data_IF_318107735293
#
_entry.id   IF_318107735293
#
_cell.length_a   1.000
_cell.length_b   1.000
_cell.length_c   1.000
_cell.angle_alpha   90.00
_cell.angle_beta   90.00
_cell.angle_gamma   90.00
#
_symmetry.space_group_name_H-M   'P 1'
#
loop_
_entity.id
_entity.type
_entity.pdbx_description
1 polymer ?
#
# COMPACT_ATOMS: atom_id res chain seq x y z
N UNK A 1 13.02 -21.41 -14.22
CA UNK A 1 14.29 -20.29 -14.78
C UNK A 1 13.15 -19.57 -14.74
N UNK A 2 13.78 -18.12 -13.92
CA UNK A 2 12.97 -16.82 -14.36
C UNK A 2 13.22 -16.28 -16.02
N UNK A 3 11.77 -16.39 -16.02
CA UNK A 3 11.23 -15.52 -17.18
C UNK A 3 11.22 -14.23 -17.35
N UNK A 4 12.29 -13.60 -17.94
CA UNK A 4 12.93 -12.41 -17.96
C UNK A 4 11.65 -11.59 -18.42
N UNK A 5 11.52 -10.16 -18.03
CA UNK A 5 10.22 -9.10 -18.29
C UNK A 5 9.81 -8.89 -20.10
N UNK A 6 11.43 -9.52 -20.57
CA UNK A 6 10.99 -9.93 -22.07
C UNK A 6 10.46 -10.69 -22.60
N UNK A 7 10.53 -11.60 -21.59
CA UNK A 7 9.14 -13.19 -22.26
C UNK A 7 7.75 -12.82 -21.87
N UNK A 8 7.68 -12.30 -20.64
CA UNK A 8 6.28 -11.85 -20.20
C UNK A 8 5.57 -10.64 -21.12
N UNK A 9 6.82 -9.30 -21.96
CA UNK A 9 5.77 -8.81 -22.65
C UNK A 9 5.61 -9.73 -24.02
N UNK A 10 5.94 -10.29 -24.57
CA UNK A 10 6.40 -11.20 -25.86
C UNK A 10 4.92 -12.26 -25.46
N UNK A 11 4.56 -12.24 -24.65
CA UNK A 11 3.27 -13.32 -24.08
C UNK A 11 2.05 -12.66 -24.29
N UNK A 12 2.34 -11.74 -23.87
CA UNK A 12 0.78 -10.42 -23.63
C UNK A 12 0.86 -10.03 -25.30
N UNK A 13 2.06 -9.16 -26.00
CA UNK A 13 1.89 -9.30 -27.23
C UNK A 13 1.31 -10.43 -28.45
N UNK A 14 1.96 -11.61 -27.86
CA UNK A 14 1.28 -12.49 -28.98
C UNK A 14 -0.10 -13.19 -28.65
N UNK A 15 -0.49 -12.72 -27.12
CA UNK A 15 -1.96 -13.24 -27.00
C UNK A 15 -2.91 -12.15 -27.59
N UNK A 16 -2.45 -10.72 -27.03
CA UNK A 16 -2.92 -9.24 -27.83
C UNK A 16 -3.24 -9.73 -29.28
N UNK A 17 -1.89 -10.02 -29.84
CA UNK A 17 -2.35 -10.69 -31.23
C UNK A 17 -3.16 -11.39 -31.82
N UNK A 18 -3.59 -13.03 -31.34
CA UNK A 18 -4.41 -13.62 -31.20
C UNK A 18 -5.57 -13.30 -30.95
N UNK A 19 -6.40 -12.52 -29.96
CA UNK A 19 -8.05 -12.10 -29.46
C UNK A 19 -7.74 -11.31 -30.95
N UNK A 20 -7.05 -10.39 -30.95
CA UNK A 20 -7.21 -9.06 -32.46
C UNK A 20 -7.42 -10.33 -33.68
N UNK A 21 -6.85 -11.13 -34.11
CA UNK A 21 -6.65 -12.03 -34.79
C UNK A 21 -8.43 -12.91 -34.79
N UNK A 22 -8.77 -13.25 -34.02
CA UNK A 22 -9.85 -14.26 -33.85
C UNK A 22 -9.45 -15.87 -33.39
N UNK A 23 -8.33 -15.87 -33.49
CA UNK A 23 -7.47 -17.03 -32.85
C UNK A 23 -7.58 -17.85 -31.61
N UNK A 24 -9.17 -17.66 -31.30
CA UNK A 24 -9.80 -18.18 -29.50
C UNK A 24 -8.81 -19.44 -29.10
N UNK A 25 -8.72 -20.35 -30.18
CA UNK A 25 -8.18 -21.45 -29.47
C UNK A 25 -7.47 -21.86 -29.22
N UNK A 26 -6.32 -20.68 -29.88
CA UNK A 26 -4.93 -20.72 -29.16
C UNK A 26 -4.29 -19.71 -27.91
N UNK A 27 -5.25 -18.46 -28.07
CA UNK A 27 -5.64 -17.93 -26.51
C UNK A 27 -5.93 -19.20 -25.79
N UNK A 28 -7.14 -19.63 -25.78
CA UNK A 28 -7.19 -20.83 -24.49
C UNK A 28 -5.96 -21.21 -24.35
N UNK A 29 -5.14 -21.96 -25.32
CA UNK A 29 -4.75 -23.00 -24.73
C UNK A 29 -2.90 -22.25 -24.17
N UNK A 30 -2.67 -21.40 -24.60
CA UNK A 30 -2.00 -20.44 -23.90
C UNK A 30 -2.13 -19.80 -22.55
N UNK A 31 -3.38 -19.77 -22.24
CA UNK A 31 -4.03 -18.94 -21.38
C UNK A 31 -3.75 -20.15 -20.06
N UNK A 32 -4.47 -21.75 -20.47
CA UNK A 32 -4.38 -22.62 -19.38
C UNK A 32 -3.48 -23.22 -19.46
N UNK A 33 -1.91 -22.69 -20.17
CA UNK A 33 -1.00 -23.40 -19.72
C UNK A 33 0.03 -22.41 -18.70
N UNK A 34 -0.22 -21.26 -18.03
CA UNK A 34 0.16 -20.32 -17.32
C UNK A 34 0.01 -20.79 -15.92
N UNK A 35 0.86 -20.35 -14.68
CA UNK A 35 -0.11 -20.40 -13.67
C UNK A 35 -1.22 -18.88 -13.40
N UNK A 36 -2.02 -19.15 -12.02
CA UNK A 36 -3.07 -18.30 -11.97
C UNK A 36 -2.47 -16.55 -11.93
N UNK A 37 -1.06 -16.51 -10.82
CA UNK A 37 -0.68 -15.60 -10.93
C UNK A 37 -0.31 -14.43 -12.35
N UNK A 38 -0.21 -15.58 -13.41
CA UNK A 38 0.04 -14.81 -14.59
C UNK A 38 -1.02 -14.68 -15.38
N UNK A 39 -1.90 -15.82 -15.31
CA UNK A 39 -3.23 -15.43 -15.40
C UNK A 39 -3.99 -14.00 -15.12
N UNK A 40 -3.52 -13.52 -14.16
CA UNK A 40 -4.33 -12.45 -13.42
C UNK A 40 -3.90 -11.27 -13.78
N UNK A 41 -2.52 -11.57 -14.01
CA UNK A 41 -1.40 -10.22 -14.41
C UNK A 41 -1.91 -9.92 -15.89
N UNK A 42 -2.12 -10.98 -16.63
CA UNK A 42 -2.77 -10.49 -18.21
C UNK A 42 -4.23 -9.98 -18.42
N UNK A 43 -4.44 -10.56 -17.01
CA UNK A 43 -5.98 -9.68 -16.80
C UNK A 43 -5.56 -7.95 -16.52
N UNK A 44 -5.34 -8.12 -15.62
CA UNK A 44 -4.50 -6.64 -15.20
C UNK A 44 -4.44 -5.29 -16.51
N UNK A 45 -2.93 -6.22 -17.26
CA UNK A 45 -2.82 -5.99 -18.62
C UNK A 45 -3.55 -5.88 -19.73
N UNK A 46 -4.81 -6.11 -19.56
CA UNK A 46 -5.47 -5.87 -20.41
C UNK A 46 -7.31 -4.98 -20.98
N UNK A 47 -6.97 -4.62 -21.55
CA UNK A 47 -8.35 -3.32 -21.69
C UNK A 47 -9.84 -3.88 -21.65
N UNK A 48 -10.40 -3.33 -21.07
CA UNK A 48 -11.66 -4.21 -20.54
C UNK A 48 -12.55 -5.03 -20.73
N UNK A 49 -12.74 -4.38 -22.39
CA UNK A 49 -13.17 -5.35 -23.65
C UNK A 49 -13.01 -7.09 -23.63
N UNK A 50 -11.83 -7.15 -23.14
CA UNK A 50 -10.57 -8.31 -23.47
C UNK A 50 -10.83 -9.24 -22.54
N UNK A 51 -10.81 -8.45 -21.19
CA UNK A 51 -10.66 -9.15 -20.06
C UNK A 51 -12.11 -10.23 -19.96
N UNK A 52 -13.51 -9.71 -20.30
CA UNK A 52 -14.72 -10.15 -20.39
C UNK A 52 -14.37 -12.16 -20.90
N UNK A 53 -13.49 -11.98 -21.78
CA UNK A 53 -13.41 -12.99 -23.15
C UNK A 53 -12.44 -13.77 -22.40
N UNK A 54 -11.46 -13.44 -22.17
CA UNK A 54 -10.27 -13.86 -21.55
C UNK A 54 -10.48 -14.72 -20.18
N UNK A 55 -10.96 -13.85 -19.34
CA UNK A 55 -12.34 -14.85 -18.19
C UNK A 55 -13.03 -16.19 -18.54
N UNK A 56 -13.77 -16.05 -19.59
CA UNK A 56 -14.59 -17.02 -19.95
C UNK A 56 -13.59 -18.42 -20.68
N UNK A 57 -12.57 -18.06 -20.90
CA UNK A 57 -11.20 -18.82 -20.98
C UNK A 57 -10.63 -19.62 -20.56
N UNK A 58 -10.59 -18.96 -19.46
CA UNK A 58 -9.91 -19.60 -17.94
C UNK A 58 -10.29 -20.90 -17.59
N UNK A 59 -10.05 -22.34 -17.33
CA UNK A 59 -10.86 -23.71 -16.78
C UNK A 59 -11.15 -23.67 -15.27
N UNK A 60 -11.90 -23.59 -15.08
CA UNK A 60 -13.14 -23.46 -13.71
C UNK A 60 -12.48 -23.97 -12.48
N UNK A 61 -11.40 -24.88 -12.45
CA UNK A 61 -10.79 -25.46 -11.48
C UNK A 61 -9.43 -24.14 -11.33
N UNK A 62 -9.38 -23.36 -12.10
CA UNK A 62 -8.28 -21.89 -12.03
C UNK A 62 -8.87 -20.47 -11.62
N UNK A 63 -10.37 -20.92 -11.66
CA UNK A 63 -10.90 -19.20 -11.64
C UNK A 63 -10.73 -18.96 -10.55
N UNK A 64 -10.73 -19.41 -9.34
CA UNK A 64 -10.71 -19.34 -8.14
C UNK A 64 -9.01 -18.68 -7.50
N UNK A 65 -8.12 -19.46 -7.71
CA UNK A 65 -7.02 -18.79 -7.47
C UNK A 65 -6.59 -17.70 -8.46
N UNK A 66 -6.80 -17.50 -9.91
CA UNK A 66 -6.53 -16.53 -10.46
C UNK A 66 -7.53 -15.55 -9.91
N UNK A 67 -8.80 -15.20 -9.40
CA UNK A 67 -9.52 -14.49 -8.89
C UNK A 67 -8.90 -14.00 -7.56
N UNK A 68 -8.05 -14.90 -6.36
CA UNK A 68 -7.69 -14.42 -5.40
C UNK A 68 -6.47 -13.27 -5.31
N UNK A 69 -5.99 -13.46 -7.06
CA UNK A 69 -4.44 -12.88 -7.58
C UNK A 69 -5.19 -11.63 -8.07
N UNK A 70 -6.48 -11.38 -8.44
CA UNK A 70 -6.76 -10.41 -8.79
C UNK A 70 -6.57 -8.86 -7.84
N UNK A 71 -6.75 -7.35 -8.22
CA UNK A 71 -6.66 -6.44 -7.35
C UNK A 71 -9.12 -6.53 -7.60
N UNK A 72 -9.20 -5.84 -5.94
CA UNK A 72 -10.29 -5.94 -5.24
C UNK A 72 -11.56 -5.52 -6.38
N UNK A 73 -10.77 -4.54 -7.15
CA UNK A 73 -12.30 -3.77 -8.20
C UNK A 73 -11.92 -4.59 -9.50
N UNK A 74 -11.30 -6.22 -9.82
CA UNK A 74 -11.60 -6.32 -11.08
C UNK A 74 -12.10 -7.92 -10.37
N UNK A 75 -11.86 -8.27 -9.04
CA UNK A 75 -12.46 -9.40 -8.51
C UNK A 75 -14.18 -8.96 -8.50
N UNK A 76 -14.74 -7.89 -7.53
CA UNK A 76 -16.06 -7.51 -7.86
C UNK A 76 -16.53 -6.99 -9.32
N UNK A 77 -15.63 -6.83 -9.82
CA UNK A 77 -16.00 -6.97 -11.85
C UNK A 77 -16.59 -8.29 -12.21
N UNK A 78 -16.01 -9.19 -11.65
CA UNK A 78 -16.32 -10.72 -12.03
C UNK A 78 -17.41 -11.13 -11.32
N UNK A 79 -16.84 -11.26 -10.13
CA UNK A 79 -18.29 -11.38 -8.92
C UNK A 79 -19.32 -10.78 -8.98
N UNK A 80 -19.50 -9.18 -9.67
CA UNK A 80 -20.99 -9.32 -10.10
C UNK A 80 -22.14 -9.81 -10.68
N UNK A 81 -21.37 -10.41 -11.61
CA UNK A 81 -22.18 -11.58 -12.62
C UNK A 81 -22.07 -13.00 -12.77
N UNK A 82 -21.69 -13.53 -11.30
CA UNK A 82 -22.11 -14.55 -10.87
C UNK A 82 -22.81 -15.06 -10.15
N UNK A 83 -23.62 -16.27 -9.81
CA UNK A 83 -24.53 -16.23 -8.95
C UNK A 83 -23.68 -17.31 -7.73
N UNK A 84 -24.43 -17.16 -6.95
CA UNK A 84 -23.91 -17.69 -5.51
C UNK A 84 -23.33 -19.28 -5.50
N UNK A 85 -23.57 -19.92 -6.50
CA UNK A 85 -23.29 -21.21 -6.69
C UNK A 85 -21.88 -21.70 -6.88
N UNK A 86 -21.96 -20.42 -8.61
CA UNK A 86 -20.42 -20.32 -9.23
C UNK A 86 -19.72 -19.73 -8.26
N UNK A 87 -19.64 -18.93 -7.12
CA UNK A 87 -19.12 -18.29 -6.36
C UNK A 87 -18.83 -19.31 -5.36
N UNK A 88 -19.36 -20.19 -5.18
CA UNK A 88 -19.22 -21.09 -4.04
C UNK A 88 -18.43 -22.64 -4.71
N UNK A 89 -18.36 -22.62 -5.66
CA UNK A 89 -17.96 -23.31 -6.83
C UNK A 89 -15.89 -23.08 -6.77
N UNK A 90 -16.07 -21.29 -7.26
CA UNK A 90 -14.83 -21.14 -7.57
C UNK A 90 -13.96 -20.68 -5.81
N UNK A 91 -14.31 -20.76 -4.92
CA UNK A 91 -13.85 -20.84 -3.98
C UNK A 91 -13.43 -21.68 -3.25
N UNK A 92 -13.91 -23.05 -4.10
CA UNK A 92 -13.64 -24.38 -3.35
C UNK A 92 -12.18 -24.95 -3.09
N UNK A 93 -11.28 -25.16 -2.40
CA UNK A 93 -9.91 -25.47 -2.00
C UNK A 93 -9.02 -24.32 -2.33
N UNK A 94 -9.86 -22.65 -2.17
CA UNK A 94 -9.06 -21.31 -1.30
C UNK A 94 -8.79 -21.72 0.22
N UNK A 95 -7.35 -20.37 0.61
CA UNK A 95 -7.65 -20.43 1.62
C UNK A 95 -8.88 -19.74 2.24
N UNK A 96 -8.74 -19.77 4.10
CA UNK A 96 -10.34 -19.13 4.49
C UNK A 96 -9.98 -17.62 4.73
N UNK A 97 -8.57 -17.10 4.89
CA UNK A 97 -8.46 -15.76 4.21
C UNK A 97 -8.97 -15.17 2.61
N UNK A 98 -8.45 -15.69 2.05
CA UNK A 98 -8.63 -15.54 0.35
C UNK A 98 -10.40 -15.58 0.00
N UNK A 99 -10.90 -16.62 0.59
CA UNK A 99 -12.51 -16.60 0.58
C UNK A 99 -13.11 -15.38 1.40
N UNK A 100 -13.00 -14.92 2.82
CA UNK A 100 -13.15 -13.89 3.27
C UNK A 100 -13.32 -12.70 2.70
N UNK A 101 -11.81 -12.39 1.47
CA UNK A 101 -12.11 -11.79 1.22
C UNK A 101 -12.63 -11.56 0.23
N UNK A 102 -13.00 -12.51 -0.80
CA UNK A 102 -13.62 -12.17 -2.22
C UNK A 102 -15.01 -12.20 -1.45
N UNK A 103 -15.39 -12.97 -0.24
CA UNK A 103 -17.27 -13.04 0.42
C UNK A 103 -17.30 -11.56 0.85
N UNK A 104 -16.40 -10.80 1.48
CA UNK A 104 -16.62 -9.29 1.39
C UNK A 104 -16.71 -8.42 0.54
N UNK A 105 -16.24 -8.60 -0.61
CA UNK A 105 -16.93 -7.74 -1.46
C UNK A 105 -18.15 -8.03 -2.03
N UNK A 106 -18.96 -8.90 -1.93
CA UNK A 106 -20.23 -8.87 -2.51
C UNK A 106 -21.50 -8.55 -1.65
N UNK A 107 -22.55 -8.19 -2.18
CA UNK A 107 -23.69 -8.11 -1.31
C UNK A 107 -23.79 -8.75 0.32
N UNK A 108 -24.01 -8.62 1.24
CA UNK A 108 -24.85 -8.95 2.33
C UNK A 108 -25.59 -10.23 1.79
N UNK A 109 -26.68 -10.48 1.18
CA UNK A 109 -27.36 -11.14 0.99
C UNK A 109 -26.74 -12.45 -0.13
N UNK A 110 -25.82 -12.06 -1.05
CA UNK A 110 -25.17 -13.25 -1.59
C UNK A 110 -23.68 -13.70 -0.70
N UNK A 111 -23.53 -13.04 -0.24
CA UNK A 111 -22.99 -13.76 1.18
C UNK A 111 -23.37 -14.88 1.60
N UNK A 112 -24.22 -14.61 1.99
CA UNK A 112 -25.32 -15.37 3.07
C UNK A 112 -25.67 -16.42 2.23
N UNK A 113 -25.75 -16.66 0.94
CA UNK A 113 -26.36 -17.34 0.01
C UNK A 113 -24.86 -18.16 -0.27
N UNK A 114 -23.62 -17.73 -0.66
CA UNK A 114 -22.57 -18.50 -0.90
C UNK A 114 -22.39 -19.20 0.45
N UNK A 115 -22.42 -18.60 1.61
CA UNK A 115 -22.33 -19.63 3.17
C UNK A 115 -22.72 -20.73 3.19
N UNK A 116 -24.36 -20.53 2.33
CA UNK A 116 -25.37 -21.50 2.82
C UNK A 116 -24.93 -23.15 1.77
N UNK A 117 -24.10 -22.53 0.51
CA UNK A 117 -23.36 -23.76 -0.21
C UNK A 117 -22.19 -24.89 0.37
N UNK A 118 -21.52 -23.83 1.31
CA UNK A 118 -20.36 -24.59 1.57
C UNK A 118 -20.60 -25.43 2.89
N UNK A 119 -19.69 -26.48 3.31
CA UNK A 119 -20.22 -27.67 4.09
C UNK A 119 -19.88 -26.77 5.78
N UNK A 120 -20.49 -27.61 6.82
CA UNK A 120 -20.54 -27.11 7.70
C UNK A 120 -19.57 -26.66 8.76
N UNK A 121 -18.35 -27.45 8.30
CA UNK A 121 -16.77 -27.11 8.92
C UNK A 121 -16.41 -25.70 7.96
N UNK A 122 -16.44 -25.87 6.88
CA UNK A 122 -15.91 -24.50 6.35
C UNK A 122 -16.08 -23.42 6.43
N UNK A 123 -17.64 -23.28 6.57
CA UNK A 123 -18.58 -22.35 6.69
C UNK A 123 -17.90 -21.79 8.30
N UNK A 124 -18.28 -22.32 9.36
CA UNK A 124 -18.07 -22.03 10.61
C UNK A 124 -16.74 -21.82 10.69
N UNK A 125 -15.37 -22.14 9.88
CA UNK A 125 -14.07 -21.33 9.87
C UNK A 125 -13.88 -20.23 9.41
N UNK A 126 -14.75 -20.12 8.34
CA UNK A 126 -14.85 -18.92 7.42
C UNK A 126 -15.16 -17.35 8.56
N UNK A 127 -16.55 -18.20 8.68
CA UNK A 127 -17.24 -17.16 9.75
C UNK A 127 -16.75 -16.47 10.62
N UNK A 128 -15.61 -17.22 11.24
CA UNK A 128 -14.47 -17.04 12.45
C UNK A 128 -13.70 -15.50 11.97
N UNK A 129 -13.12 -15.59 10.77
CA UNK A 129 -12.49 -14.58 9.88
C UNK A 129 -13.17 -13.81 9.71
N UNK A 130 -14.22 -13.72 8.71
CA UNK A 130 -14.75 -12.48 8.29
C UNK A 130 -15.50 -11.78 9.95
N UNK A 131 -15.31 -11.94 11.18
CA UNK A 131 -15.48 -11.41 12.19
C UNK A 131 -14.49 -10.32 12.16
N UNK A 132 -13.19 -10.26 11.29
CA UNK A 132 -12.52 -9.35 11.69
C UNK A 132 -12.28 -8.74 10.36
N UNK A 133 -11.86 -7.29 10.71
CA UNK A 133 -11.77 -6.15 9.38
C UNK A 133 -10.32 -6.61 9.08
N UNK A 134 -10.04 -6.46 7.23
CA UNK A 134 -9.06 -7.05 6.45
C UNK A 134 -7.62 -6.37 7.08
N UNK A 135 -8.22 -5.05 7.21
CA UNK A 135 -6.77 -3.97 7.59
C UNK A 135 -6.12 -4.89 9.17
N UNK A 136 -6.53 -6.33 10.01
CA UNK A 136 -5.80 -6.64 11.07
C UNK A 136 -5.73 -8.07 11.10
N UNK A 137 -4.72 -8.49 11.88
CA UNK A 137 -4.19 -9.88 11.75
C UNK A 137 -5.32 -10.98 12.18
N UNK A 138 -6.56 -10.64 12.07
CA UNK A 138 -7.32 -11.52 12.35
C UNK A 138 -8.33 -11.43 10.96
N UNK A 139 -8.22 -10.67 9.87
CA UNK A 139 -8.49 -10.65 8.32
C UNK A 139 -7.50 -11.69 7.81
N UNK A 140 -6.31 -11.74 8.24
CA UNK A 140 -5.39 -12.20 7.45
C UNK A 140 -5.03 -13.40 7.94
N UNK A 141 -5.63 -13.40 8.70
CA UNK A 141 -4.99 -15.26 9.57
C UNK A 141 -5.77 -16.41 8.43
N UNK A 142 -5.30 -17.43 8.29
CA UNK A 142 -5.80 -18.46 7.60
C UNK A 142 -5.45 -19.44 8.45
N UNK A 143 -7.02 -20.14 9.27
CA UNK A 143 -7.42 -21.35 9.76
C UNK A 143 -7.37 -22.68 9.69
N UNK A 144 -6.80 -22.97 8.56
CA UNK A 144 -6.42 -24.30 8.97
C UNK A 144 -4.29 -24.68 8.95
N UNK A 145 -4.96 -24.92 10.49
CA UNK A 145 -3.09 -24.88 11.23
C UNK A 145 -3.55 -26.31 11.37
N UNK A 146 -1.93 -26.85 11.57
CA UNK A 146 -1.44 -28.42 11.95
C UNK A 146 -0.88 -27.57 13.42
N UNK A 147 -2.06 -28.46 14.47
CA UNK A 147 -1.96 -28.09 15.83
C UNK A 147 -1.21 -29.68 16.77
N UNK A 148 -0.06 -29.73 17.09
CA UNK A 148 0.13 -30.37 17.87
C UNK A 148 0.30 -30.40 19.68
N UNK A 149 0.28 -31.44 20.29
CA UNK A 149 0.89 -31.33 22.07
C UNK A 149 2.02 -31.55 22.23
N UNK A 150 2.94 -30.06 23.31
CA UNK A 150 3.96 -30.94 23.61
C UNK A 150 4.32 -32.59 24.76
N UNK A 151 2.90 -33.06 24.52
CA UNK A 151 3.53 -34.12 25.31
C UNK A 151 3.79 -35.75 24.06
N UNK A 152 3.35 -35.26 23.01
CA UNK A 152 3.56 -36.13 21.93
C UNK A 152 5.27 -36.20 21.61
N UNK A 153 5.59 -37.35 21.24
CA UNK A 153 6.80 -37.57 20.84
C UNK A 153 6.92 -37.24 19.64
N UNK A 154 8.17 -37.12 18.89
CA UNK A 154 8.54 -36.53 17.16
C UNK A 154 7.64 -37.74 16.83
N UNK A 155 7.70 -38.86 16.87
CA UNK A 155 7.87 -40.24 16.31
C UNK A 155 6.58 -40.38 16.01
N UNK A 156 5.77 -39.87 17.25
CA UNK A 156 4.04 -39.56 17.28
C UNK A 156 3.84 -38.50 15.97
N UNK A 157 4.38 -37.67 16.10
CA UNK A 157 3.64 -35.86 15.09
C UNK A 157 4.67 -36.92 13.84
N UNK A 158 4.97 -37.08 13.61
CA UNK A 158 5.47 -38.16 12.11
C UNK A 158 4.77 -38.89 11.81
N UNK A 159 4.12 -39.69 12.26
CA UNK A 159 2.72 -40.30 12.19
C UNK A 159 1.68 -39.90 11.78
N UNK A 160 1.56 -39.06 12.45
CA UNK A 160 0.24 -38.15 12.37
C UNK A 160 0.76 -37.23 11.02
N UNK A 161 1.28 -35.92 10.39
CA UNK A 161 1.53 -35.67 9.66
C UNK A 161 1.35 -36.61 8.22
N UNK A 162 2.23 -37.81 8.25
CA UNK A 162 1.67 -38.51 6.94
C UNK A 162 0.16 -39.40 6.69
N UNK A 163 -1.04 -38.93 7.70
CA UNK A 163 -1.88 -39.54 7.83
C UNK A 163 -2.66 -38.44 6.65
N UNK A 164 -2.38 -37.14 7.33
CA UNK A 164 -2.74 -36.00 6.12
C UNK A 164 -2.27 -36.09 4.65
N UNK A 165 -3.24 -36.03 3.54
CA UNK A 165 -3.33 -36.53 2.10
C UNK A 165 -2.27 -34.74 1.72
N UNK A 166 -2.59 -33.86 2.53
CA UNK A 166 -1.94 -32.79 2.06
C UNK A 166 -1.27 -31.87 3.48
N UNK A 167 -0.66 -31.29 3.22
CA UNK A 167 -0.08 -30.37 4.42
C UNK A 167 -0.22 -28.71 3.93
N UNK A 168 -0.86 -28.25 4.26
CA UNK A 168 -1.53 -26.24 4.20
C UNK A 168 -0.09 -25.66 3.45
N UNK A 169 0.22 -25.14 2.79
CA UNK A 169 1.24 -24.60 1.94
C UNK A 169 1.87 -23.40 3.07
N UNK A 170 3.36 -23.07 2.42
CA UNK A 170 3.77 -22.50 3.69
C UNK A 170 4.17 -23.52 4.97
N UNK A 171 3.86 -24.02 5.59
CA UNK A 171 3.84 -24.50 7.16
C UNK A 171 5.33 -24.99 6.72
N UNK A 172 5.95 -24.26 7.78
CA UNK A 172 7.11 -24.58 8.27
C UNK A 172 7.66 -24.94 9.92
N UNK A 173 6.39 -24.29 11.14
CA UNK A 173 6.34 -24.86 11.80
C UNK A 173 5.22 -25.55 12.21
N UNK A 174 5.09 -26.10 12.86
CA UNK A 174 4.04 -26.82 13.85
C UNK A 174 3.39 -26.31 15.31
N UNK A 175 2.30 -25.93 14.92
CA UNK A 175 1.56 -24.87 16.12
C UNK A 175 1.48 -25.99 17.47
N UNK A 176 2.26 -25.33 18.08
CA UNK A 176 2.28 -26.28 19.94
C UNK A 176 1.04 -25.98 20.70
N UNK A 177 -0.12 -26.50 21.27
CA UNK A 177 -0.84 -26.01 21.97
C UNK A 177 -1.26 -27.04 23.29
N UNK A 178 -2.22 -26.09 24.51
CA UNK A 178 -1.82 -26.60 25.39
C UNK A 178 -3.52 -27.26 25.27
N UNK A 179 -3.93 -28.09 26.41
CA UNK A 179 -5.42 -28.98 26.59
C UNK A 179 -6.46 -27.73 26.18
N UNK A 180 -6.46 -26.51 26.30
CA UNK A 180 -7.92 -25.32 26.04
C UNK A 180 -7.17 -24.47 25.24
N UNK A 181 -6.61 -25.19 24.09
CA UNK A 181 -5.58 -24.75 22.86
C UNK A 181 -5.57 -23.51 22.79
N UNK A 182 -4.25 -23.11 24.21
CA UNK A 182 -3.71 -21.92 23.95
C UNK A 182 -2.28 -22.76 23.28
N UNK A 183 -1.72 -21.02 22.60
CA UNK A 183 -0.63 -21.24 22.15
C UNK A 183 0.27 -21.27 23.19
N UNK A 184 1.64 -22.33 23.18
CA UNK A 184 2.58 -22.56 24.03
C UNK A 184 3.63 -22.59 23.31
N UNK A 185 3.75 -22.52 21.85
CA UNK A 185 5.16 -22.29 21.24
C UNK A 185 4.81 -22.96 19.92
N UNK A 186 6.07 -23.26 19.20
CA UNK A 186 6.12 -23.59 17.64
C UNK A 186 6.97 -24.67 18.12
N UNK A 187 6.95 -26.11 16.57
CA UNK A 187 7.78 -27.45 16.60
C UNK A 187 8.08 -26.79 15.10
N UNK A 188 9.22 -26.68 14.83
CA UNK A 188 9.75 -26.40 13.26
C UNK A 188 10.18 -27.60 12.57
N UNK A 189 9.76 -27.55 11.34
CA UNK A 189 10.05 -28.77 10.97
C UNK A 189 11.28 -29.30 10.35
N UNK A 190 11.99 -28.26 10.28
CA UNK A 190 13.51 -28.86 9.82
C UNK A 190 14.27 -29.19 11.26
N UNK A 191 13.73 -29.14 12.66
CA UNK A 191 13.69 -29.45 13.90
C UNK A 191 13.47 -31.05 13.78
N UNK A 192 11.99 -31.21 13.92
CA UNK A 192 11.40 -32.66 13.85
C UNK A 192 11.99 -33.43 12.75
N UNK A 193 12.56 -32.89 11.57
CA UNK A 193 12.90 -33.82 10.24
C UNK A 193 14.58 -34.65 10.81
N UNK A 194 15.28 -33.81 11.79
CA UNK A 194 16.31 -33.87 12.21
C UNK A 194 16.52 -34.55 13.39
N UNK A 195 15.84 -34.48 14.29
CA UNK A 195 15.72 -34.62 15.64
C UNK A 195 15.48 -36.80 16.04
N UNK A 196 15.95 -36.82 17.25
CA UNK A 196 15.52 -38.44 17.48
C UNK A 196 14.04 -38.61 17.93
N UNK A 197 13.64 -39.35 17.27
CA UNK A 197 12.32 -39.73 17.02
C UNK A 197 11.66 -40.24 18.25
N UNK A 198 12.07 -40.20 19.47
CA UNK A 198 11.84 -40.66 20.71
C UNK A 198 12.00 -39.74 21.67
N UNK A 199 12.27 -38.35 21.18
CA UNK A 199 12.19 -36.87 22.19
C UNK A 199 10.68 -36.65 21.87
N UNK A 200 10.42 -35.41 23.42
CA UNK A 200 9.36 -34.83 23.50
C UNK A 200 9.08 -33.72 22.56
N UNK A 201 8.31 -33.70 21.96
CA UNK A 201 8.29 -32.26 21.44
C UNK A 201 8.35 -31.17 22.31
N UNK A 202 7.92 -30.93 23.81
CA UNK A 202 8.60 -30.37 24.83
C UNK A 202 9.85 -29.85 24.89
N UNK A 203 10.68 -30.95 24.56
CA UNK A 203 12.37 -30.35 24.50
C UNK A 203 12.90 -30.28 23.34
N UNK A 204 11.88 -29.95 22.21
CA UNK A 204 12.30 -29.72 20.41
C UNK A 204 11.72 -28.02 20.39
N UNK A 205 10.69 -27.92 21.19
CA UNK A 205 9.63 -26.83 20.64
C UNK A 205 10.61 -25.13 21.18
N UNK A 206 10.11 -24.45 19.93
CA UNK A 206 10.98 -22.81 20.79
C UNK A 206 9.53 -22.26 21.39
N UNK A 207 9.63 -21.93 22.58
CA UNK A 207 8.82 -20.92 22.93
C UNK A 207 9.28 -19.45 23.09
N UNK A 208 10.53 -19.27 22.64
CA UNK A 208 10.82 -17.44 22.28
C UNK A 208 9.93 -16.87 21.13
N UNK A 209 8.93 -17.14 20.81
CA UNK A 209 8.09 -16.54 19.81
C UNK A 209 6.48 -16.18 20.72
N UNK A 210 6.22 -14.58 20.55
CA UNK A 210 5.67 -14.04 20.92
C UNK A 210 4.44 -13.99 19.87
N UNK A 211 2.91 -14.87 20.26
CA UNK A 211 2.06 -15.16 18.84
C UNK A 211 1.57 -13.66 18.50
N UNK A 212 0.99 -13.19 17.60
CA UNK A 212 0.65 -12.04 17.19
C UNK A 212 -1.37 -12.33 17.60
N UNK A 213 -1.42 -10.82 18.31
CA UNK A 213 -2.63 -10.63 18.42
C UNK A 213 -3.57 -10.13 17.42
N UNK A 214 -4.82 -10.92 17.70
CA UNK A 214 -5.85 -10.75 15.88
C UNK A 214 -6.02 -9.53 15.84
N UNK A 215 -5.73 -8.28 16.75
CA UNK A 215 -7.02 -7.27 16.48
C UNK A 215 -5.06 -6.38 16.23
N UNK A 216 -3.79 -6.98 15.78
CA UNK A 216 -3.07 -6.04 15.79
C UNK A 216 -3.30 -5.55 13.99
N UNK A 217 -2.38 -4.68 13.89
CA UNK A 217 -2.99 -3.84 12.39
C UNK A 217 -1.82 -5.18 11.29
N UNK A 218 -2.32 -5.27 10.53
CA UNK A 218 -1.86 -5.40 9.70
C UNK A 218 -0.72 -5.13 8.91
N UNK A 219 0.16 -3.84 9.00
CA UNK A 219 1.13 -3.18 8.95
C UNK A 219 1.95 -3.20 9.63
N UNK A 220 1.59 -3.31 11.21
CA UNK A 220 2.73 -3.80 12.17
C UNK A 220 2.99 -5.27 12.26
N UNK A 221 1.85 -6.33 11.87
CA UNK A 221 2.01 -7.79 11.48
C UNK A 221 3.28 -7.55 10.47
N UNK A 222 3.82 -7.08 8.90
CA UNK A 222 4.26 -6.94 8.31
C UNK A 222 5.84 -6.81 8.38
N UNK A 223 5.82 -5.34 9.82
CA UNK A 223 7.25 -4.94 9.91
C UNK A 223 7.34 -6.12 11.04
N UNK A 224 6.67 -7.16 11.87
CA UNK A 224 7.49 -8.35 12.94
C UNK A 224 7.82 -9.39 11.63
N UNK A 225 6.99 -9.95 10.50
CA UNK A 225 7.75 -11.00 9.44
C UNK A 225 9.05 -10.00 9.65
N UNK A 226 9.03 -9.01 8.68
CA UNK A 226 10.25 -8.74 7.98
C UNK A 226 11.61 -8.76 9.09
N UNK A 227 10.90 -8.31 10.54
CA UNK A 227 11.94 -8.16 11.31
C UNK A 227 12.43 -9.43 12.18
N UNK A 228 11.76 -10.15 11.89
CA UNK A 228 12.34 -11.82 12.59
C UNK A 228 12.29 -12.74 11.24
N UNK A 229 12.07 -12.40 10.16
CA UNK A 229 12.17 -13.57 8.66
C UNK A 229 11.85 -14.58 8.88
N UNK A 230 9.91 -14.42 9.68
CA UNK A 230 8.77 -15.36 9.82
C UNK A 230 8.27 -15.57 7.86
N UNK A 231 8.13 -16.95 8.33
CA UNK A 231 7.50 -17.48 7.11
C UNK A 231 5.99 -17.48 7.47
N UNK A 232 5.85 -18.20 8.69
CA UNK A 232 4.72 -18.46 9.34
C UNK A 232 4.82 -17.80 11.04
N UNK A 233 3.18 -17.23 11.09
CA UNK A 233 3.09 -16.71 12.42
C UNK A 233 1.60 -17.14 13.47
N UNK A 234 1.81 -17.64 14.46
CA UNK A 234 0.26 -18.29 14.73
C UNK A 234 -0.29 -16.93 15.39
N UNK A 235 -1.89 -16.64 15.63
CA UNK A 235 -2.79 -15.75 15.57
C UNK A 235 -3.77 -16.19 16.65
N UNK A 236 -3.89 -15.24 17.95
CA UNK A 236 -3.92 -15.65 19.06
C UNK A 236 -5.12 -14.12 19.54
N UNK A 237 -6.26 -14.82 20.37
CA UNK A 237 -7.04 -13.80 21.33
C UNK A 237 -6.67 -13.65 22.12
N UNK A 238 -7.20 -12.55 23.09
CA UNK A 238 -6.97 -11.96 24.30
C UNK A 238 -6.46 -12.92 25.39
N UNK A 239 -7.09 -14.44 25.47
CA UNK A 239 -6.95 -15.21 25.84
C UNK A 239 -5.87 -16.39 25.72
N UNK A 240 -5.20 -15.91 24.90
CA UNK A 240 -3.81 -16.42 24.46
C UNK A 240 -4.54 -17.94 23.42
N UNK A 241 -6.04 -18.37 23.35
CA UNK A 241 -6.29 -19.45 22.24
C UNK A 241 -5.59 -18.86 20.75
N UNK A 242 -5.32 -19.89 20.48
CA UNK A 242 -4.96 -19.76 19.15
C UNK A 242 -6.39 -20.04 18.22
N UNK A 243 -6.02 -18.78 17.04
CA UNK A 243 -7.48 -18.82 16.12
C UNK A 243 -6.93 -19.03 14.36
N UNK A 244 -5.29 -18.36 14.55
CA UNK A 244 -4.99 -19.05 12.90
C UNK A 244 -3.72 -18.88 12.95
N UNK A 245 -3.24 -18.81 11.66
CA UNK A 245 -1.75 -18.36 11.50
C UNK A 245 -1.61 -17.45 10.12
N UNK A 246 -1.01 -16.46 10.17
CA UNK A 246 -0.51 -15.65 9.02
C UNK A 246 0.47 -16.39 8.24
N UNK A 247 0.76 -15.88 6.79
CA UNK A 247 1.99 -16.65 5.87
C UNK A 247 2.61 -15.62 5.62
N UNK A 248 3.76 -15.86 4.94
CA UNK A 248 4.64 -14.09 4.13
C UNK A 248 3.93 -13.97 3.18
N UNK A 249 3.06 -14.94 2.26
CA UNK A 249 2.94 -14.46 1.32
C UNK A 249 1.71 -13.49 1.17
N UNK A 250 0.70 -13.15 2.16
CA UNK A 250 -0.16 -12.26 2.90
C UNK A 250 0.46 -11.49 3.06
N UNK A 251 1.74 -11.41 3.74
CA UNK A 251 2.22 -10.32 4.47
C UNK A 251 2.69 -9.70 3.06
N UNK A 252 3.36 -9.93 2.53
CA UNK A 252 3.98 -9.88 0.98
C UNK A 252 3.05 -8.62 0.37
N UNK A 253 1.65 -9.59 -0.06
CA UNK A 253 0.58 -8.15 -0.43
C UNK A 253 0.26 -7.37 0.68
N UNK A 254 0.41 -7.26 1.84
CA UNK A 254 -0.01 -6.31 2.66
C UNK A 254 1.36 -5.22 2.47
N UNK A 255 2.76 -5.83 2.29
CA UNK A 255 3.46 -4.25 2.00
C UNK A 255 3.70 -3.83 1.03
N UNK A 256 3.41 -4.58 -0.43
CA UNK A 256 2.64 -4.28 -1.45
C UNK A 256 1.72 -3.12 -1.40
N UNK A 257 0.53 -3.41 -0.99
CA UNK A 257 -0.37 -2.26 -1.14
C UNK A 257 0.18 -1.10 -0.12
N UNK A 258 0.57 -1.00 0.71
CA UNK A 258 1.06 -0.65 1.89
C UNK A 258 2.08 0.90 1.09
N UNK A 259 3.05 0.20 0.10
CA UNK A 259 3.19 1.22 -0.95
C UNK A 259 2.86 1.54 -2.17
N UNK A 260 2.06 0.99 -2.59
CA UNK A 260 0.81 1.52 -3.47
C UNK A 260 0.28 3.00 -3.62
N UNK A 261 -0.48 2.28 -1.86
CA UNK A 261 -1.51 3.57 -1.47
C UNK A 261 -0.19 4.69 -1.21
N UNK A 262 1.01 4.61 -0.66
CA UNK A 262 1.48 5.69 -0.06
C UNK A 262 2.09 5.96 -1.34
N UNK A 263 2.64 5.50 -2.47
CA UNK A 263 2.49 6.15 -3.66
C UNK A 263 1.51 6.94 -4.73
N UNK A 264 0.50 6.37 -4.60
CA UNK A 264 -0.52 6.77 -5.38
C UNK A 264 -1.24 7.58 -4.58
N UNK A 265 -1.22 7.73 -3.46
CA UNK A 265 -1.66 8.87 -2.29
C UNK A 265 -0.87 10.00 -2.57
N UNK A 266 0.43 9.90 -2.44
CA UNK A 266 1.30 11.27 -2.76
C UNK A 266 1.11 11.95 -3.89
N UNK A 267 0.24 11.46 -5.23
CA UNK A 267 -0.11 11.83 -6.62
C UNK A 267 -1.55 12.69 -6.44
N UNK A 268 -2.36 12.57 -5.25
CA UNK A 268 -3.51 11.94 -5.31
C UNK A 268 -4.44 11.48 -6.01
N UNK A 269 -4.25 10.66 -5.77
CA UNK A 269 -4.85 9.08 -6.69
C UNK A 269 -5.52 8.40 -5.39
N UNK A 270 -6.42 7.36 -5.79
CA UNK A 270 -7.11 6.16 -5.75
C UNK A 270 -6.26 4.90 -5.83
N UNK A 271 -5.34 4.27 -4.19
CA UNK A 271 -4.66 2.75 -4.63
C UNK A 271 -5.06 2.17 -5.35
N UNK A 272 -6.69 2.31 -5.37
CA UNK A 272 -7.77 1.21 -6.44
C UNK A 272 -7.67 1.35 -7.54
N UNK A 273 -7.20 2.92 -8.22
CA UNK A 273 -7.07 3.18 -9.16
C UNK A 273 -6.48 3.26 -10.52
N UNK A 274 -7.11 1.78 -11.27
CA UNK A 274 -5.94 0.71 -12.31
C UNK A 274 -6.06 1.66 -13.53
N UNK A 275 -4.99 0.96 -14.20
CA UNK A 275 -4.25 1.64 -15.10
C UNK A 275 -5.14 1.91 -16.56
N UNK A 276 -6.20 0.75 -16.44
CA UNK A 276 -7.31 0.00 -17.38
C UNK A 276 -8.57 0.43 -17.02
N UNK A 277 -8.95 1.50 -16.12
CA UNK A 277 -9.60 1.76 -15.55
C UNK A 277 -10.68 2.15 -16.57
N UNK A 278 -11.92 2.36 -16.80
CA UNK A 278 -12.99 3.08 -17.91
C UNK A 278 -12.97 4.21 -17.48
N UNK A 279 -12.98 5.35 -18.57
CA UNK A 279 -12.86 6.60 -18.44
C UNK A 279 -14.27 6.93 -17.25
N UNK A 280 -15.33 6.97 -17.48
CA UNK A 280 -16.64 7.34 -16.53
C UNK A 280 -15.94 6.91 -15.17
N UNK A 281 -15.38 6.00 -14.69
CA UNK A 281 -14.76 5.72 -13.42
C UNK A 281 -13.57 6.57 -12.58
N UNK A 282 -12.83 6.70 -13.38
CA UNK A 282 -10.99 7.62 -13.96
C UNK A 282 -11.72 9.08 -13.27
N UNK A 283 -12.37 9.55 -14.44
CA UNK A 283 -12.59 10.80 -14.55
C UNK A 283 -13.05 11.54 -13.19
N UNK A 284 -14.19 11.13 -12.57
CA UNK A 284 -15.17 11.78 -11.26
C UNK A 284 -13.92 11.56 -10.07
N UNK A 285 -13.06 10.69 -9.98
CA UNK A 285 -11.99 10.81 -8.64
C UNK A 285 -10.96 11.85 -8.91
N UNK A 286 -10.33 11.97 -10.22
CA UNK A 286 -9.17 13.05 -9.99
C UNK A 286 -9.68 14.36 -10.59
N UNK A 287 -11.41 14.28 -10.92
CA UNK A 287 -11.56 16.08 -11.09
C UNK A 287 -11.97 16.88 -9.61
N UNK A 288 -12.06 15.27 -8.69
CA UNK A 288 -12.46 16.00 -7.30
C UNK A 288 -10.68 16.60 -6.60
N UNK A 289 -10.11 15.83 -6.88
CA UNK A 289 -8.70 16.46 -6.35
C UNK A 289 -8.31 17.84 -7.31
N UNK A 290 -8.17 17.64 -8.67
CA UNK A 290 -8.52 18.97 -9.76
C UNK A 290 -9.27 20.16 -8.84
N UNK A 291 -9.80 19.68 -8.57
CA UNK A 291 -11.47 20.72 -8.27
C UNK A 291 -10.56 21.61 -6.74
N UNK A 292 -9.98 20.33 -6.04
CA UNK A 292 -9.41 21.04 -4.81
C UNK A 292 -7.60 21.43 -4.87
N UNK A 293 -7.02 21.60 -6.21
CA UNK A 293 -5.97 22.04 -6.24
C UNK A 293 -6.06 23.19 -6.85
N UNK A 294 -7.65 23.28 -7.58
CA UNK A 294 -7.98 24.82 -8.26
C UNK A 294 -8.17 25.49 -7.13
N UNK A 295 -9.20 24.98 -6.37
CA UNK A 295 -9.33 25.89 -4.98
C UNK A 295 -8.32 26.71 -4.32
N UNK A 296 -7.24 25.64 -3.99
CA UNK A 296 -6.00 26.47 -3.67
C UNK A 296 -5.24 27.46 -4.37
N UNK A 297 -5.48 27.04 -5.87
CA UNK A 297 -4.95 28.03 -6.75
C UNK A 297 -5.30 29.63 -6.66
N UNK A 298 -6.68 29.48 -6.26
CA UNK A 298 -7.49 30.62 -6.36
C UNK A 298 -7.18 31.53 -4.41
N UNK A 299 -6.47 30.77 -3.57
CA UNK A 299 -6.18 30.74 -2.56
C UNK A 299 -4.75 31.70 -3.07
N UNK A 300 -3.99 31.08 -4.01
CA UNK A 300 -2.56 31.97 -3.69
C UNK A 300 -3.13 32.32 -4.43
N UNK A 301 -4.03 33.03 -5.60
CA UNK A 301 -3.68 33.91 -6.85
C UNK A 301 -4.50 35.32 -5.96
N UNK A 302 -5.44 34.94 -4.99
CA UNK A 302 -6.29 36.25 -4.37
C UNK A 302 -4.66 36.63 -2.83
N UNK A 303 -3.69 36.13 -2.58
CA UNK A 303 -2.66 36.49 -1.71
C UNK A 303 -2.18 37.60 -3.15
N UNK A 304 -1.96 37.35 -4.57
CA UNK A 304 -1.15 38.21 -5.82
C UNK A 304 -1.92 39.29 -5.75
N UNK A 305 -3.23 39.19 -5.89
CA UNK A 305 -4.12 40.32 -6.19
C UNK A 305 -3.52 41.28 -4.93
N UNK A 306 -3.59 41.24 -3.70
CA UNK A 306 -3.34 42.11 -2.84
C UNK A 306 -1.75 43.03 -2.74
N UNK A 307 -0.95 42.61 -3.74
CA UNK A 307 0.17 43.10 -4.36
C UNK A 307 -0.10 43.73 -5.85
N UNK A 308 -1.31 44.07 -6.24
CA UNK A 308 -1.47 44.34 -7.63
C UNK A 308 -0.72 45.48 -7.69
N UNK A 309 -1.05 46.51 -6.97
CA UNK A 309 -0.02 48.20 -7.49
C UNK A 309 1.23 47.95 -7.21
N UNK A 310 1.99 47.20 -6.54
CA UNK A 310 3.62 46.84 -7.18
C UNK A 310 3.83 45.90 -8.24
N UNK A 311 3.18 45.23 -8.79
CA UNK A 311 3.29 44.41 -9.63
C UNK A 311 3.26 45.44 -11.06
N UNK A 312 2.37 45.92 -10.95
CA UNK A 312 1.82 47.11 -12.22
C UNK A 312 3.41 48.12 -12.07
N UNK A 313 3.93 48.59 -11.48
CA UNK A 313 5.05 49.26 -11.21
C UNK A 313 6.11 48.58 -11.31
N UNK A 314 6.76 47.30 -11.02
CA UNK A 314 7.48 46.90 -11.97
C UNK A 314 6.99 45.29 -11.74
N UNK A 315 6.97 45.23 -13.16
CA UNK A 315 6.53 44.22 -13.85
C UNK A 315 7.50 42.66 -13.47
N UNK A 316 8.79 42.78 -14.00
CA UNK A 316 10.02 41.73 -13.68
C UNK A 316 9.54 40.73 -12.60
N UNK A 317 8.95 41.38 -11.43
CA UNK A 317 8.34 40.89 -10.31
C UNK A 317 7.26 39.22 -10.90
N UNK A 318 6.68 39.76 -11.56
CA UNK A 318 5.65 38.81 -12.40
C UNK A 318 6.25 37.93 -12.56
N UNK A 319 7.29 38.14 -13.65
CA UNK A 319 8.29 37.13 -14.19
C UNK A 319 9.09 35.95 -13.45
N UNK A 320 9.23 37.10 -12.78
CA UNK A 320 10.39 36.23 -11.30
C UNK A 320 9.21 34.88 -10.29
N UNK A 321 7.67 35.29 -10.02
CA UNK A 321 7.19 34.55 -9.10
C UNK A 321 7.35 33.28 -9.45
N UNK A 322 7.03 32.51 -10.68
CA UNK A 322 7.30 31.05 -10.91
C UNK A 322 8.11 30.68 -9.91
N UNK A 323 9.40 30.81 -10.50
CA UNK A 323 10.76 30.78 -9.51
C UNK A 323 10.44 30.58 -8.04
N UNK A 324 9.56 31.73 -7.13
CA UNK A 324 9.44 31.57 -6.04
C UNK A 324 8.76 30.37 -5.57
N UNK A 325 7.55 29.93 -6.34
CA UNK A 325 7.06 29.36 -6.01
C UNK A 325 7.24 28.08 -6.52
N UNK A 326 7.79 27.43 -7.50
CA UNK A 326 8.23 26.15 -8.14
C UNK A 326 9.45 25.92 -6.93
N UNK A 327 10.16 26.62 -6.57
CA UNK A 327 11.31 26.21 -5.90
C UNK A 327 10.49 25.87 -4.08
N UNK A 328 9.51 26.37 -3.63
CA UNK A 328 9.27 26.17 -2.50
C UNK A 328 8.43 24.69 -2.41
N UNK A 329 7.30 24.82 -3.62
CA UNK A 329 7.18 23.18 -3.90
C UNK A 329 7.58 21.99 -4.12
N UNK A 330 9.11 22.69 -4.97
CA UNK A 330 9.79 21.32 -4.75
C UNK A 330 10.52 20.95 -3.37
N UNK A 331 11.29 21.81 -2.99
CA UNK A 331 11.57 21.57 -1.71
C UNK A 331 11.22 20.99 -0.16
N UNK A 332 9.53 21.58 -0.61
CA UNK A 332 8.48 20.83 0.69
C UNK A 332 7.92 19.37 -0.06
N UNK A 333 8.18 19.03 -0.94
CA UNK A 333 7.62 17.86 -1.67
C UNK A 333 8.76 16.64 -1.05
N UNK A 334 10.12 17.07 -1.23
CA UNK A 334 11.24 16.80 -0.97
C UNK A 334 11.02 16.26 0.17
N UNK A 335 10.97 17.41 1.50
CA UNK A 335 10.83 16.90 2.92
C UNK A 335 9.53 16.66 3.01
N UNK A 336 8.66 16.64 2.61
CA UNK A 336 7.21 15.47 2.90
C UNK A 336 7.69 14.09 2.61
N UNK A 337 8.05 13.99 1.43
CA UNK A 337 8.24 12.47 0.96
C UNK A 337 9.23 11.44 2.09
N UNK A 338 10.30 12.44 2.38
CA UNK A 338 11.41 11.71 3.57
C UNK A 338 10.46 11.75 4.89
N UNK A 339 9.84 12.63 5.11
CA UNK A 339 8.85 12.54 6.65
C UNK A 339 7.87 11.32 6.53
N UNK A 340 7.38 11.03 5.28
CA UNK A 340 6.16 10.16 5.14
C UNK A 340 6.29 8.99 5.27
N UNK A 341 7.54 8.79 4.27
CA UNK A 341 8.45 7.00 3.99
C UNK A 341 8.77 7.21 5.50
N UNK A 342 9.48 7.99 6.46
CA UNK A 342 9.97 7.49 8.03
C UNK A 342 9.23 7.84 8.58
N UNK A 343 7.51 7.64 8.85
CA UNK A 343 6.62 7.29 9.32
C UNK A 343 6.30 6.02 8.89
N UNK A 344 6.11 5.70 7.73
CA UNK A 344 5.46 4.41 7.64
C UNK A 344 6.44 3.18 7.45
N UNK A 345 7.86 3.39 7.96
CA UNK A 345 8.83 2.80 8.44
C UNK A 345 8.84 2.47 9.99
N UNK A 346 8.10 3.69 10.84
CA UNK A 346 8.11 3.10 11.99
C UNK A 346 9.44 3.92 12.59
N UNK A 347 10.17 4.84 11.40
CA UNK A 347 11.02 5.47 12.23
C UNK A 347 11.35 6.49 12.98
N UNK A 348 10.09 7.25 12.73
CA UNK A 348 9.64 8.52 13.57
C UNK A 348 8.86 8.24 14.84
N UNK A 349 9.69 9.02 15.75
CA UNK A 349 8.72 8.83 17.02
C UNK A 349 8.81 9.91 17.85
N UNK A 350 7.74 9.95 19.10
CA UNK A 350 7.80 11.37 20.12
C UNK A 350 9.21 11.96 20.54
N UNK A 351 10.01 11.11 20.58
CA UNK A 351 11.33 11.17 20.57
C UNK A 351 12.81 11.93 20.10
N UNK A 352 12.50 11.19 18.74
CA UNK A 352 13.31 12.04 17.67
C UNK A 352 12.74 13.02 17.01
N UNK A 353 11.25 13.51 16.93
CA UNK A 353 10.60 14.39 15.89
C UNK A 353 11.00 15.76 15.85
N UNK A 354 11.83 16.34 17.66
CA UNK A 354 12.21 17.45 17.09
C UNK A 354 13.63 17.58 16.64
N UNK A 355 14.17 16.78 16.61
CA UNK A 355 15.84 16.42 15.95
C UNK A 355 15.69 16.56 14.70
N UNK A 356 14.25 15.67 13.93
CA UNK A 356 13.94 15.51 12.65
C UNK A 356 13.50 17.36 12.06
N UNK A 357 12.81 17.91 12.75
CA UNK A 357 12.33 19.28 12.47
C UNK A 357 13.36 19.88 11.96
N UNK A 358 14.23 19.84 13.53
CA UNK A 358 15.12 21.30 13.25
C UNK A 358 16.43 20.67 12.32
N UNK A 359 16.52 19.34 12.11
CA UNK A 359 16.98 18.97 10.62
C UNK A 359 16.97 19.38 9.47
N UNK A 360 15.66 19.17 8.99
CA UNK A 360 14.79 19.71 7.71
C UNK A 360 15.11 21.40 7.19
N UNK A 361 14.44 22.37 8.61
CA UNK A 361 14.87 23.21 8.57
C UNK A 361 16.59 23.62 8.44
N UNK A 362 17.46 23.04 8.84
CA UNK A 362 18.76 23.42 8.52
C UNK A 362 19.07 23.18 7.21
N UNK A 363 18.71 22.26 6.89
CA UNK A 363 18.37 21.35 5.03
C UNK A 363 17.74 22.78 4.23
N UNK A 364 16.22 23.40 4.77
CA UNK A 364 16.07 24.11 3.74
C UNK A 364 16.85 25.60 3.79
N UNK A 365 17.39 25.82 5.48
CA UNK A 365 17.82 27.61 5.50
C UNK A 365 19.38 26.96 4.28
N UNK A 366 20.41 26.23 4.40
CA UNK A 366 21.63 25.88 3.64
C UNK A 366 20.99 25.74 2.25
N UNK A 367 20.35 25.16 1.67
CA UNK A 367 19.65 25.05 0.43
C UNK A 367 18.63 26.81 0.05
N UNK A 368 18.11 27.18 0.76
CA UNK A 368 17.80 28.22 0.54
C UNK A 368 18.56 29.64 0.12
N UNK A 369 19.65 29.45 1.29
CA UNK A 369 21.14 30.71 1.26
C UNK A 369 21.73 29.86 -0.32
N UNK A 370 22.06 29.14 -0.50
CA UNK A 370 22.84 28.57 -2.00
C UNK A 370 22.00 28.83 -3.12
N UNK A 371 21.09 28.49 -2.98
CA UNK A 371 19.84 28.89 -3.99
C UNK A 371 19.08 30.20 -4.10
N UNK A 372 19.54 30.76 -3.19
CA UNK A 372 19.45 32.89 -3.46
C UNK A 372 19.71 33.30 -3.43
N UNK A 373 21.55 32.74 -3.45
CA UNK A 373 23.22 33.48 -4.36
C UNK A 373 22.63 33.00 -5.68
N UNK A 374 22.79 31.79 -6.09
CA UNK A 374 21.90 32.00 -7.68
C UNK A 374 21.40 32.80 -8.16
N UNK A 375 19.80 32.41 -7.62
CA UNK A 375 18.97 33.30 -8.46
C UNK A 375 19.20 35.07 -8.27
N UNK A 376 19.97 34.99 -7.12
CA UNK A 376 19.93 36.71 -6.74
C UNK A 376 20.81 37.56 -8.28
N UNK A 377 21.78 36.75 -8.21
CA UNK A 377 22.83 36.69 -9.34
C UNK A 377 22.08 36.99 -10.98
N UNK A 378 21.55 35.89 -11.41
CA UNK A 378 20.85 35.72 -12.12
C UNK A 378 19.74 36.96 -12.32
N UNK A 379 18.77 37.16 -11.74
CA UNK A 379 17.87 38.07 -11.49
C UNK A 379 18.56 39.53 -11.79
N UNK A 380 19.45 39.89 -10.64
CA UNK A 380 20.19 40.96 -11.01
C UNK A 380 20.59 41.36 -12.49
N UNK A 381 21.76 40.47 -12.98
CA UNK A 381 21.79 40.33 -14.23
C UNK A 381 20.76 40.51 -15.37
N UNK A 382 19.95 39.66 -15.50
CA UNK A 382 18.69 39.83 -16.26
C UNK A 382 17.77 41.19 -16.34
N UNK A 383 17.69 42.14 -15.05
CA UNK A 383 16.77 43.08 -15.08
C UNK A 383 17.64 44.38 -14.85
N UNK A 384 19.13 44.03 -14.77
CA UNK A 384 19.92 45.35 -14.26
C UNK A 384 19.40 46.21 -13.36
N UNK A 385 18.82 45.25 -12.01
CA UNK A 385 18.37 45.96 -11.27
C UNK A 385 18.91 44.87 -9.59
N UNK A 386 20.16 45.50 -9.02
CA UNK A 386 20.49 44.71 -7.61
C UNK A 386 19.53 44.73 -6.38
N UNK A 387 18.13 45.32 -6.72
CA UNK A 387 16.89 45.44 -5.51
C UNK A 387 16.28 44.34 -5.65
N UNK A 388 16.45 44.13 -7.22
CA UNK A 388 15.63 42.70 -7.58
C UNK A 388 16.19 41.66 -7.17
N UNK A 389 17.23 41.62 -7.09
CA UNK A 389 18.31 40.03 -7.17
C UNK A 389 18.01 39.89 -5.13
N UNK A 390 18.29 41.19 -4.71
CA UNK A 390 18.15 41.12 -2.96
C UNK A 390 16.94 40.69 -2.57
N UNK A 391 15.85 41.00 -3.41
CA UNK A 391 14.49 40.75 -2.46
C UNK A 391 13.94 38.90 -2.96
N UNK A 392 14.16 38.74 -4.22
CA UNK A 392 13.94 37.38 -4.64
C UNK A 392 15.11 36.56 -3.89
N UNK A 393 15.94 37.04 -3.35
CA UNK A 393 16.86 35.95 -2.65
C UNK A 393 16.52 36.01 -1.34
N UNK A 394 15.59 36.97 -0.69
CA UNK A 394 15.04 36.94 0.75
C UNK A 394 13.72 36.40 0.83
N UNK A 395 12.92 36.32 -0.20
CA UNK A 395 12.19 35.50 -0.52
C UNK A 395 12.28 34.13 -1.27
N UNK A 396 12.97 33.91 -1.22
CA UNK A 396 13.61 32.49 -1.35
C UNK A 396 14.18 31.72 -0.09
N UNK A 397 15.10 32.31 0.49
CA UNK A 397 15.82 31.93 1.37
C UNK A 397 14.27 31.34 2.57
N UNK A 398 13.11 32.38 2.64
CA UNK A 398 11.92 32.30 3.62
C UNK A 398 11.21 31.37 2.78
N UNK A 399 11.14 31.20 1.74
CA UNK A 399 9.82 30.48 1.14
C UNK A 399 10.60 28.56 1.39
N UNK A 400 12.03 28.72 1.26
CA UNK A 400 12.49 27.30 1.49
C UNK A 400 12.50 26.74 3.06
N UNK A 401 12.65 27.88 3.89
CA UNK A 401 12.81 27.71 5.15
C UNK A 401 11.56 27.25 5.22
N UNK A 402 10.19 27.99 5.40
CA UNK A 402 8.69 27.48 5.32
C UNK A 402 8.40 26.01 4.53
N UNK A 403 9.28 25.67 3.41
CA UNK A 403 9.12 24.82 3.07
C UNK A 403 9.56 23.24 3.94
N UNK A 404 10.73 23.35 3.90
CA UNK A 404 10.85 22.41 4.66
C UNK A 404 10.33 22.26 5.92
N UNK A 405 10.22 23.67 6.74
CA UNK A 405 8.96 23.45 8.22
C UNK A 405 7.79 22.66 7.77
N UNK A 406 7.40 23.06 6.74
CA UNK A 406 5.64 22.76 6.39
C UNK A 406 5.83 21.74 6.23
N UNK A 407 6.76 20.73 5.28
CA UNK A 407 6.85 19.42 5.16
C UNK A 407 7.44 18.42 6.08
N UNK A 408 7.90 19.23 7.03
CA UNK A 408 8.34 18.29 8.34
C UNK A 408 7.39 18.00 9.01
N UNK A 409 6.55 19.18 9.87
CA UNK A 409 5.62 19.27 10.50
C UNK A 409 4.35 18.62 10.13
N UNK A 410 3.94 19.18 8.94
CA UNK A 410 2.43 18.52 8.40
C UNK A 410 2.40 16.90 8.42
N UNK A 411 2.99 16.15 8.22
CA UNK A 411 3.08 15.02 8.10
C UNK A 411 2.80 14.50 9.55
N UNK A 412 3.64 14.90 10.17
CA UNK A 412 3.33 14.50 12.03
C UNK A 412 2.21 15.48 12.55
N UNK A 413 1.63 16.45 12.16
CA UNK A 413 0.59 16.54 12.68
C UNK A 413 -0.50 15.92 12.10
N UNK A 414 -1.02 15.57 10.38
CA UNK A 414 -1.79 14.51 10.41
C UNK A 414 -1.62 12.91 11.16
N UNK A 415 -0.50 12.80 10.93
CA UNK A 415 -0.58 11.33 11.49
C UNK A 415 -1.35 11.51 12.92
N UNK A 416 -1.19 12.72 13.91
CA UNK A 416 -1.49 12.75 15.05
C UNK A 416 -3.44 13.00 14.73
N UNK A 417 -3.87 13.74 14.40
CA UNK A 417 -5.23 13.75 13.49
C UNK A 417 -6.23 12.33 13.14
N UNK A 418 -5.20 11.42 13.19
CA UNK A 418 -5.35 9.96 12.09
C UNK A 418 -5.81 10.21 10.53
N UNK A 419 -5.41 11.10 10.19
CA UNK A 419 -5.31 11.76 9.02
C UNK A 419 -4.47 11.26 8.00
N UNK A 420 -4.21 10.89 6.80
CA UNK A 420 -3.16 10.23 6.16
C UNK A 420 -2.47 11.30 5.67
N UNK A 421 -1.03 11.17 5.89
CA UNK A 421 -0.05 11.97 5.82
C UNK A 421 0.12 12.10 3.74
N UNK A 422 0.25 11.30 3.47
CA UNK A 422 0.53 10.85 2.23
C UNK A 422 -0.65 11.91 1.01
N UNK A 423 -1.80 11.48 1.16
CA UNK A 423 -3.14 12.24 0.83
C UNK A 423 -3.17 13.55 1.10
N UNK A 424 -3.10 14.53 2.24
CA UNK A 424 -3.52 15.82 2.29
C UNK A 424 -2.11 16.33 2.63
N UNK A 425 -1.45 15.60 2.42
CA UNK A 425 0.24 16.46 2.29
C UNK A 425 0.56 17.14 1.37
N UNK A 426 0.22 17.48 -0.10
CA UNK A 426 0.89 17.07 -1.44
C UNK A 426 0.02 18.67 -1.55
N UNK A 427 -1.11 18.77 -1.29
CA UNK A 427 -2.16 20.20 -1.68
C UNK A 427 -1.69 21.18 -0.73
N UNK A 428 -2.20 20.57 0.81
CA UNK A 428 -1.51 21.61 1.83
C UNK A 428 -0.38 22.25 1.74
N UNK A 429 0.76 21.89 1.43
CA UNK A 429 2.15 21.71 1.18
C UNK A 429 2.00 23.03 0.22
N UNK A 430 2.05 22.55 -0.87
CA UNK A 430 1.51 23.48 -1.95
C UNK A 430 1.12 24.87 -1.89
N UNK A 431 0.21 24.18 -1.03
CA UNK A 431 -0.41 25.75 -1.03
C UNK A 431 -0.05 26.84 0.16
N UNK A 432 0.37 26.46 1.03
CA UNK A 432 1.23 26.93 1.96
C UNK A 432 2.35 27.62 1.60
N UNK A 433 3.39 27.06 0.55
CA UNK A 433 4.45 27.77 -0.23
C UNK A 433 4.29 28.37 -0.94
N UNK A 434 3.39 28.31 -1.49
CA UNK A 434 2.78 29.59 -2.85
C UNK A 434 2.39 30.87 -2.14
N UNK A 435 1.35 30.73 -0.71
CA UNK A 435 1.52 32.05 -0.20
C UNK A 435 2.33 32.79 0.12
N UNK A 436 3.12 31.73 0.85
CA UNK A 436 4.09 32.34 1.52
C UNK A 436 5.25 32.79 1.05
N UNK A 437 5.47 32.14 -0.08
CA UNK A 437 6.20 32.65 -1.33
C UNK A 437 5.75 34.00 -1.89
N UNK A 438 4.90 34.24 -2.56
CA UNK A 438 4.25 35.33 -2.98
C UNK A 438 3.85 36.09 -1.99
N UNK A 439 3.61 36.33 -0.56
CA UNK A 439 3.35 37.18 0.08
C UNK A 439 4.47 37.76 0.74
N UNK A 440 5.53 37.11 1.12
CA UNK A 440 7.24 37.20 1.13
C UNK A 440 7.50 38.13 0.28
N UNK A 441 7.69 37.60 -1.15
CA UNK A 441 8.30 38.27 -2.50
C UNK A 441 7.89 39.49 -3.10
N UNK A 442 6.77 39.82 -3.08
CA UNK A 442 5.56 40.68 -3.20
C UNK A 442 5.65 41.62 -2.25
N UNK A 443 5.94 40.91 -1.15
CA UNK A 443 5.79 42.71 0.49
C UNK A 443 6.96 42.74 0.56
N UNK A 444 7.75 41.85 0.20
CA UNK A 444 9.47 42.61 0.51
C UNK A 444 9.47 43.39 -0.74
N UNK A 445 9.24 43.43 -2.27
CA UNK A 445 9.18 44.35 -2.88
C UNK A 445 8.28 45.73 -2.73
N UNK A 446 7.27 45.27 -2.09
CA UNK A 446 6.57 46.62 -2.04
C UNK A 446 6.84 47.33 -1.01
N UNK A 447 7.63 46.90 0.55
CA UNK A 447 8.43 47.67 1.22
C UNK A 447 9.84 48.74 0.79
N UNK A 448 10.34 47.81 -0.76
CA UNK A 448 11.63 48.50 -1.36
C UNK A 448 10.85 49.55 -2.33
N UNK A 449 10.01 49.15 -3.12
CA UNK A 449 9.44 50.11 -3.89
C UNK A 449 7.83 51.28 -3.80
N UNK A 450 7.51 50.57 -2.66
CA UNK A 450 6.92 51.79 -2.33
C UNK A 450 7.07 53.36 -2.09
#
# INVERSE_FOLDING_TARGET
MPQTQATRHETLDRLTLALDSGALVDVRRMLNGLPPAEIAHLLESSPPKFRNILWKMIEVDQEGEVLGELPDDLQAHFLSRMDAAEVATITEGLEDDDIADILQQLPDRVTWEVLNYMDHQDRARLESVMLYPDEVAGGLMNTDTITIRASLTLDVVMRYLRRHEEIPEMTDNLIVVNRSDQFIGVLPLRTLLVSDPSASVREMMVTDLDPIPVDMPDSEVARLFERHDWVSAPVVDDSGKLLGRITIDDVVDVIREDADHSFMSMAGLDEEEETFAPVSKAAPNRAIWLGLNLFTAFIAASAINLFQDTIDKVVALAVLMPIVASMGGIAGTQTLTVLVRGIAMGQVSRTNQNWLLSREIAIGLLNGVLWAAVVAVAASLWFDDWNIGLIIAAAMVINLVTAAFTGAALPLLLTRWRIDPALAGGVVLTTVTDVVGFVSFLGLATLFYA
#
